data_IF_694095895743
#
_entry.id   IF_694095895743
#
_cell.length_a   1.000
_cell.length_b   1.000
_cell.length_c   1.000
_cell.angle_alpha   90.00
_cell.angle_beta   90.00
_cell.angle_gamma   90.00
#
_symmetry.space_group_name_H-M   'P 1'
#
loop_
_entity.id
_entity.type
_entity.pdbx_description
1 polymer ?
#
# COMPACT_ATOMS: atom_id res chain seq x y z
N UNK A 1 11.44 -31.33 22.63
CA UNK A 1 11.74 -30.62 21.68
C UNK A 1 11.22 -30.22 20.24
N UNK A 2 9.88 -31.01 20.12
CA UNK A 2 8.84 -30.82 18.96
C UNK A 2 8.11 -30.09 19.30
N UNK A 3 7.65 -29.39 20.69
CA UNK A 3 6.99 -28.37 20.80
C UNK A 3 7.71 -26.72 20.42
N UNK A 4 8.39 -26.81 20.81
CA UNK A 4 9.31 -25.67 19.93
C UNK A 4 9.73 -25.59 18.33
N UNK A 5 9.14 -26.29 17.91
CA UNK A 5 9.15 -26.19 16.49
C UNK A 5 7.80 -25.85 15.75
N UNK A 6 6.93 -26.60 16.38
CA UNK A 6 5.69 -26.24 16.08
C UNK A 6 5.14 -24.36 16.33
N UNK A 7 5.70 -23.69 17.55
CA UNK A 7 5.22 -22.55 17.32
C UNK A 7 6.16 -21.59 16.38
N UNK A 8 7.47 -21.79 15.91
CA UNK A 8 7.85 -21.00 14.65
C UNK A 8 7.11 -21.04 13.69
N UNK A 9 6.92 -22.30 13.26
CA UNK A 9 5.64 -21.96 12.05
C UNK A 9 4.45 -20.98 11.96
N UNK A 10 3.97 -20.75 13.53
CA UNK A 10 2.96 -19.85 13.10
C UNK A 10 3.02 -18.40 12.80
N UNK A 11 4.32 -18.03 13.41
CA UNK A 11 4.50 -16.83 13.28
C UNK A 11 4.67 -16.03 12.16
N UNK A 12 4.57 -16.83 11.26
CA UNK A 12 5.70 -16.69 9.48
C UNK A 12 4.20 -15.83 8.38
N UNK A 13 3.16 -16.14 9.15
CA UNK A 13 1.97 -16.09 8.35
C UNK A 13 0.84 -14.35 8.55
N UNK A 14 2.07 -13.37 9.00
CA UNK A 14 0.56 -12.16 9.11
C UNK A 14 1.74 -11.27 7.70
N UNK A 15 1.99 -11.65 6.68
CA UNK A 15 2.09 -10.16 5.93
C UNK A 15 1.19 -10.13 4.86
N UNK A 16 0.04 -9.66 5.30
CA UNK A 16 -1.40 -9.24 4.80
C UNK A 16 -0.69 -7.25 4.19
N UNK A 17 0.32 -7.39 3.14
CA UNK A 17 0.16 -5.58 2.77
C UNK A 17 -1.42 -5.38 2.01
N UNK A 18 -1.87 -4.04 2.17
CA UNK A 18 -2.66 -3.07 1.27
C UNK A 18 -1.90 -3.54 -0.06
N UNK A 19 -2.35 -3.49 -1.03
CA UNK A 19 -1.55 -3.80 -2.66
C UNK A 19 -1.08 -2.41 -3.00
N UNK A 20 0.21 -2.79 -2.81
CA UNK A 20 1.08 -1.47 -3.06
C UNK A 20 1.03 -0.74 -4.54
N UNK A 21 0.94 0.47 -4.39
CA UNK A 21 0.85 1.32 -5.74
C UNK A 21 1.28 0.07 -7.13
N UNK A 22 1.00 0.24 -8.02
CA UNK A 22 1.40 -0.34 -9.08
C UNK A 22 2.42 1.09 -10.18
N UNK A 23 3.55 0.78 -10.41
CA UNK A 23 3.82 2.19 -11.31
C UNK A 23 4.13 1.82 -12.12
N UNK A 24 3.43 2.44 -13.71
CA UNK A 24 3.93 1.91 -14.88
C UNK A 24 5.51 3.17 -15.68
N UNK A 25 6.54 2.35 -15.91
CA UNK A 25 7.84 3.37 -16.13
C UNK A 25 8.20 3.04 -17.43
N UNK A 26 8.49 4.10 -18.06
CA UNK A 26 8.59 4.34 -19.21
C UNK A 26 10.00 4.82 -19.18
N UNK A 27 10.97 3.69 -19.83
CA UNK A 27 12.51 3.14 -19.90
C UNK A 27 12.68 3.30 -21.44
N UNK A 28 13.60 3.79 -22.05
CA UNK A 28 14.03 3.61 -23.04
C UNK A 28 12.90 3.53 -23.99
N UNK A 29 11.94 3.86 -24.70
CA UNK A 29 10.55 3.52 -24.98
C UNK A 29 9.65 2.11 -25.21
N UNK A 30 10.41 1.28 -23.72
CA UNK A 30 9.83 0.23 -22.80
C UNK A 30 8.90 0.82 -22.23
N UNK A 31 7.44 0.46 -21.90
CA UNK A 31 6.80 0.06 -20.66
C UNK A 31 6.93 -1.14 -19.84
N UNK A 32 7.44 -0.73 -18.66
CA UNK A 32 7.17 -1.90 -17.78
C UNK A 32 6.39 -1.25 -16.57
N UNK A 33 5.96 -2.36 -15.61
CA UNK A 33 5.26 -2.47 -14.26
C UNK A 33 5.33 -3.41 -13.35
N UNK A 34 6.00 -2.09 -12.15
CA UNK A 34 6.80 -2.58 -10.74
C UNK A 34 5.62 -2.46 -10.01
N UNK A 35 5.68 -2.74 -8.87
CA UNK A 35 5.29 -2.65 -7.03
C UNK A 35 6.59 -1.14 -6.88
N UNK A 36 8.00 -1.49 -7.53
CA UNK A 36 8.69 -0.81 -7.33
C UNK A 36 8.54 0.50 -7.80
N UNK A 37 8.54 2.06 -6.96
CA UNK A 37 8.38 3.42 -7.89
C UNK A 37 9.88 3.53 -8.67
N UNK A 38 9.57 4.54 -9.49
CA UNK A 38 10.58 4.89 -10.76
C UNK A 38 10.32 6.26 -11.00
N UNK A 39 11.50 6.91 -11.65
CA UNK A 39 11.33 8.41 -12.09
C UNK A 39 9.73 8.74 -13.18
N UNK A 40 9.79 9.77 -12.94
CA UNK A 40 8.42 10.05 -13.67
C UNK A 40 6.96 8.68 -13.78
N UNK A 41 7.58 8.02 -12.91
CA UNK A 41 6.17 6.85 -13.21
C UNK A 41 4.51 7.96 -12.97
N UNK A 42 3.75 6.86 -13.66
CA UNK A 42 2.50 7.05 -13.08
C UNK A 42 1.94 6.17 -12.55
N UNK A 43 1.37 6.74 -11.15
CA UNK A 43 0.28 5.44 -10.68
C UNK A 43 -0.64 4.90 -11.43
N UNK A 44 -0.96 3.64 -11.48
CA UNK A 44 -1.81 2.65 -11.77
C UNK A 44 -2.62 2.22 -10.73
N UNK A 45 -4.06 2.29 -10.83
CA UNK A 45 -5.18 1.73 -9.66
C UNK A 45 -5.03 0.15 -10.22
N UNK A 46 -4.49 -0.58 -9.66
CA UNK A 46 -4.33 -2.08 -9.82
C UNK A 46 -5.49 -2.63 -8.20
N UNK A 47 -6.18 -2.07 -8.37
CA UNK A 47 -7.13 -2.55 -7.00
C UNK A 47 -8.34 -3.61 -7.93
N UNK A 48 -8.09 -4.55 -7.47
CA UNK A 48 -8.90 -5.99 -7.91
C UNK A 48 -10.22 -5.96 -7.51
N UNK A 49 -10.92 -6.05 -9.06
CA UNK A 49 -12.23 -6.00 -8.82
C UNK A 49 -12.98 -7.26 -7.82
N UNK A 50 -13.73 -6.76 -7.20
CA UNK A 50 -14.16 -8.34 -5.99
C UNK A 50 -15.25 -8.12 -6.36
N UNK A 51 -16.23 -9.10 -6.40
CA UNK A 51 -17.69 -9.67 -6.71
C UNK A 51 -17.88 -10.65 -7.91
N UNK A 52 -16.95 -10.91 -8.61
CA UNK A 52 -17.08 -12.24 -9.57
C UNK A 52 -17.05 -13.29 -8.73
N UNK A 53 -16.92 -13.56 -7.68
CA UNK A 53 -16.76 -15.11 -6.84
C UNK A 53 -17.85 -16.04 -7.09
N UNK A 54 -19.15 -15.04 -7.70
CA UNK A 54 -20.05 -15.80 -6.75
C UNK A 54 -21.29 -16.68 -8.31
N UNK A 55 -20.52 -16.31 -9.72
CA UNK A 55 -21.21 -16.74 -10.93
C UNK A 55 -21.56 -18.24 -10.97
N UNK A 56 -20.80 -19.51 -9.86
CA UNK A 56 -20.43 -20.64 -10.39
C UNK A 56 -21.75 -21.29 -9.50
N UNK A 57 -22.02 -20.42 -8.22
CA UNK A 57 -23.18 -20.69 -7.18
C UNK A 57 -22.69 -21.64 -6.01
N UNK A 58 -21.39 -21.04 -6.11
CA UNK A 58 -19.87 -21.23 -4.67
C UNK A 58 -19.09 -20.44 -4.63
N UNK A 59 -19.21 -19.52 -3.79
CA UNK A 59 -17.87 -18.41 -3.60
C UNK A 59 -16.53 -18.68 -3.22
N UNK A 60 -15.66 -18.93 -3.86
CA UNK A 60 -14.52 -19.57 -3.56
C UNK A 60 -13.50 -18.20 -3.61
N UNK A 61 -13.61 -17.42 -2.68
CA UNK A 61 -12.96 -16.67 -2.23
C UNK A 61 -11.08 -17.29 -1.77
N UNK A 62 -10.18 -16.40 -1.82
CA UNK A 62 -8.97 -16.75 -1.48
C UNK A 62 -9.19 -16.71 0.30
N UNK A 63 -8.37 -16.35 1.26
CA UNK A 63 -8.01 -16.92 2.78
C UNK A 63 -8.11 -15.37 2.72
N UNK A 64 -6.84 -14.26 2.07
CA UNK A 64 -6.83 -12.89 1.63
C UNK A 64 -7.97 -12.28 1.97
N UNK A 65 -8.79 -12.55 0.58
CA UNK A 65 -9.72 -11.74 0.43
C UNK A 65 -11.01 -12.25 1.60
N UNK A 66 -11.27 -13.52 2.58
CA UNK A 66 -12.01 -13.43 3.60
C UNK A 66 -11.28 -12.71 5.00
N UNK A 67 -10.46 -12.51 4.76
CA UNK A 67 -9.31 -11.93 6.38
C UNK A 67 -9.92 -10.00 5.67
N UNK A 68 -9.45 -9.73 4.41
CA UNK A 68 -9.71 -8.10 4.15
C UNK A 68 -11.16 -7.77 4.74
N UNK A 69 -12.64 -9.23 3.98
CA UNK A 69 -13.48 -8.68 4.30
C UNK A 69 -14.16 -8.64 5.99
N UNK A 70 -13.55 -9.53 6.63
CA UNK A 70 -14.16 -9.68 8.08
C UNK A 70 -13.13 -8.21 8.69
N UNK A 71 -12.04 -7.95 8.62
CA UNK A 71 -11.26 -6.40 8.80
C UNK A 71 -11.99 -5.19 8.55
N UNK A 72 -12.89 -5.29 7.16
CA UNK A 72 -13.63 -4.32 6.93
C UNK A 72 -14.88 -4.49 8.26
N UNK A 73 -15.60 -5.69 7.81
CA UNK A 73 -16.84 -5.73 8.73
C UNK A 73 -16.16 -5.37 10.15
N UNK A 74 -15.14 -5.30 10.92
CA UNK A 74 -14.80 -5.00 12.31
C UNK A 74 -14.69 -3.36 12.03
N UNK A 75 -14.20 -2.86 10.97
CA UNK A 75 -13.85 -1.36 10.84
C UNK A 75 -15.19 -0.81 11.19
N UNK A 76 -16.28 -1.10 10.15
CA UNK A 76 -17.51 -0.54 10.06
C UNK A 76 -18.03 -0.54 11.52
N UNK A 77 -18.15 -1.69 12.38
CA UNK A 77 -18.99 -1.49 13.37
C UNK A 77 -17.97 -0.67 14.31
N UNK A 78 -16.61 -0.54 13.87
CA UNK A 78 -15.69 0.52 15.62
C UNK A 78 -16.18 1.84 14.64
N UNK A 79 -17.02 2.01 13.55
CA UNK A 79 -16.37 3.01 12.82
C UNK A 79 -17.35 4.04 13.97
N UNK A 80 -17.97 4.40 14.32
CA UNK A 80 -18.91 5.22 15.44
C UNK A 80 -18.02 5.54 16.94
N UNK A 81 -17.36 4.59 16.89
CA UNK A 81 -16.34 4.53 18.47
C UNK A 81 -14.70 5.51 18.28
N UNK A 82 -14.26 5.11 16.63
CA UNK A 82 -13.15 5.41 15.88
C UNK A 82 -13.48 6.50 15.23
N UNK A 83 -14.25 6.72 14.62
CA UNK A 83 -14.33 7.78 13.97
C UNK A 83 -13.72 8.01 12.48
N UNK A 84 -13.27 6.43 12.14
CA UNK A 84 -12.06 5.88 10.93
C UNK A 84 -12.46 5.29 9.57
N UNK A 85 -11.92 6.05 8.84
CA UNK A 85 -12.51 5.04 7.61
C UNK A 85 -11.36 3.44 7.50
N UNK A 86 -11.83 2.60 6.68
CA UNK A 86 -11.50 1.49 6.70
C UNK A 86 -10.14 1.59 5.90
N UNK A 87 -9.60 2.58 4.82
CA UNK A 87 -8.63 2.55 4.56
C UNK A 87 -7.65 3.27 5.48
N UNK A 88 -8.26 4.05 6.60
CA UNK A 88 -7.42 4.81 7.99
C UNK A 88 -6.96 3.55 8.71
N UNK A 89 -7.67 2.40 9.07
CA UNK A 89 -7.71 1.16 9.44
C UNK A 89 -6.50 0.34 9.03
N UNK A 90 -7.04 0.06 8.05
CA UNK A 90 -5.95 -0.63 6.68
C UNK A 90 -4.48 -0.07 7.14
N UNK A 91 -4.13 1.02 7.05
CA UNK A 91 -2.61 1.64 7.30
C UNK A 91 -2.12 1.50 8.15
N UNK A 92 -3.53 1.73 9.38
CA UNK A 92 -3.43 1.72 11.36
C UNK A 92 -2.55 0.37 11.18
N UNK A 93 -3.11 -0.54 11.25
CA UNK A 93 -2.61 -2.16 11.40
C UNK A 93 -1.76 -2.72 10.13
N UNK A 94 -1.12 -1.89 9.42
CA UNK A 94 -0.18 -2.00 8.65
C UNK A 94 1.32 -1.40 9.73
N UNK A 95 1.17 -0.25 9.86
CA UNK A 95 1.70 0.48 10.79
C UNK A 95 2.43 0.37 12.25
N UNK A 96 1.11 -0.48 12.81
CA UNK A 96 1.40 -1.04 14.23
C UNK A 96 2.54 -1.48 14.22
N UNK A 97 3.07 -2.51 13.35
CA UNK A 97 4.05 -3.47 13.28
C UNK A 97 5.67 -2.79 12.93
N UNK A 98 5.38 -1.32 12.73
CA UNK A 98 6.75 -0.78 12.94
C UNK A 98 7.21 -0.13 13.89
N UNK A 99 8.51 -0.05 13.70
CA UNK A 99 9.21 0.83 15.10
C UNK A 99 8.90 2.29 14.86
N UNK A 100 8.29 3.08 16.58
CA UNK A 100 7.65 4.19 16.41
C UNK A 100 8.29 5.33 15.58
N UNK A 101 9.48 5.36 15.24
CA UNK A 101 10.42 6.00 14.52
C UNK A 101 10.09 5.99 12.88
N UNK A 102 9.58 4.92 12.78
CA UNK A 102 9.45 4.71 11.04
C UNK A 102 8.06 5.37 10.85
N UNK A 103 6.94 4.99 12.33
CA UNK A 103 5.41 5.35 12.04
C UNK A 103 5.54 6.85 12.09
N UNK A 104 6.43 7.40 12.89
CA UNK A 104 6.24 8.89 12.70
C UNK A 104 7.39 9.25 10.90
N UNK A 105 7.96 8.32 10.09
CA UNK A 105 8.48 9.28 9.21
C UNK A 105 7.23 9.12 7.84
N UNK A 106 6.60 7.61 8.24
CA UNK A 106 5.26 7.42 7.22
C UNK A 106 4.18 8.41 7.41
N UNK A 107 3.93 9.06 8.45
CA UNK A 107 3.01 10.36 8.72
C UNK A 107 3.56 11.27 8.38
N UNK A 108 4.86 11.91 8.14
CA UNK A 108 5.18 12.90 7.50
C UNK A 108 5.72 12.84 5.83
N UNK A 109 6.01 11.52 5.43
CA UNK A 109 5.52 10.93 4.02
C UNK A 109 4.10 11.47 3.49
N UNK A 110 3.05 10.85 4.24
CA UNK A 110 1.86 11.02 4.00
C UNK A 110 1.46 12.30 3.68
N UNK A 111 1.87 13.37 4.67
CA UNK A 111 1.27 14.79 4.41
C UNK A 111 2.51 15.25 3.01
N UNK A 112 3.29 14.88 2.55
CA UNK A 112 4.33 15.44 1.81
C UNK A 112 4.20 14.63 0.08
N UNK A 113 3.25 13.69 -0.26
CA UNK A 113 3.60 13.20 -1.42
C UNK A 113 2.85 13.58 -2.33
N UNK A 114 1.20 13.94 -1.41
CA UNK A 114 0.56 14.58 -2.75
C UNK A 114 0.78 16.44 -2.74
N UNK A 115 1.73 16.47 -2.03
CA UNK A 115 2.00 18.27 -2.47
C UNK A 115 3.07 17.88 -3.73
N UNK A 116 4.03 16.87 -3.36
CA UNK A 116 4.94 16.44 -4.73
C UNK A 116 3.89 16.18 -5.95
N UNK A 117 3.41 15.50 -5.27
CA UNK A 117 2.22 14.88 -6.89
C UNK A 117 1.62 15.81 -7.34
N UNK A 118 1.55 16.55 -6.79
CA UNK A 118 0.88 18.01 -7.41
C UNK A 118 1.32 18.81 -8.13
N UNK A 119 2.63 19.06 -7.62
CA UNK A 119 4.23 19.48 -7.84
C UNK A 119 4.46 19.46 -9.61
N UNK A 120 4.61 17.85 -9.35
CA UNK A 120 5.04 17.12 -10.52
C UNK A 120 3.86 17.30 -11.80
N UNK A 121 2.60 17.64 -11.46
CA UNK A 121 1.49 17.61 -12.39
C UNK A 121 2.01 19.34 -13.12
N UNK A 122 2.54 20.33 -12.16
CA UNK A 122 2.41 21.48 -12.41
C UNK A 122 3.31 21.55 -13.38
N UNK A 123 4.17 21.53 -13.12
CA UNK A 123 5.68 22.00 -13.43
C UNK A 123 6.16 21.00 -15.06
N UNK A 124 7.15 21.84 -15.92
CA UNK A 124 7.46 21.86 -17.20
C UNK A 124 8.95 21.84 -17.21
N UNK A 125 9.63 21.46 -17.87
CA UNK A 125 10.75 21.65 -18.20
C UNK A 125 11.90 21.06 -17.59
N UNK A 126 12.86 21.86 -16.84
CA UNK A 126 13.64 21.53 -15.91
C UNK A 126 13.33 21.43 -14.60
N UNK A 127 12.40 22.06 -14.13
CA UNK A 127 11.98 22.04 -12.79
C UNK A 127 10.76 20.79 -12.75
N UNK A 128 10.36 20.41 -13.50
CA UNK A 128 9.42 19.20 -13.50
C UNK A 128 10.39 17.83 -13.27
N UNK A 129 11.65 17.75 -14.27
CA UNK A 129 12.92 16.68 -14.16
C UNK A 129 13.32 16.83 -12.57
N UNK A 130 13.29 18.00 -11.91
CA UNK A 130 13.84 17.91 -10.53
C UNK A 130 12.73 17.51 -9.48
N UNK A 131 11.43 18.11 -9.91
CA UNK A 131 10.37 17.97 -9.36
C UNK A 131 9.93 16.19 -9.36
N UNK A 132 10.17 15.57 -10.55
CA UNK A 132 10.25 13.90 -10.57
C UNK A 132 10.98 13.29 -9.80
N UNK A 133 11.98 13.81 -9.84
CA UNK A 133 13.55 13.39 -8.98
C UNK A 133 12.85 13.10 -7.20
N UNK A 134 12.71 14.27 -7.12
CA UNK A 134 12.39 14.49 -5.48
C UNK A 134 10.96 13.48 -5.43
N UNK A 135 10.29 13.60 -5.87
CA UNK A 135 8.68 12.60 -6.00
C UNK A 135 9.27 11.48 -5.88
N UNK A 136 10.43 11.05 -6.91
CA UNK A 136 10.99 9.55 -7.00
C UNK A 136 11.15 9.03 -5.38
N UNK A 137 12.02 9.64 -5.18
CA UNK A 137 13.04 9.80 -3.71
C UNK A 137 12.04 9.54 -2.81
N UNK A 138 10.86 10.26 -2.47
CA UNK A 138 10.23 10.34 -1.31
C UNK A 138 9.25 9.08 -1.39
N UNK A 139 8.92 8.84 -2.82
CA UNK A 139 8.29 7.18 -3.06
C UNK A 139 8.97 6.03 -2.70
N UNK A 140 10.65 5.89 -3.08
CA UNK A 140 11.49 5.05 -2.94
C UNK A 140 11.40 5.01 -1.04
N UNK A 141 11.81 6.45 -0.30
CA UNK A 141 11.67 5.96 1.30
C UNK A 141 10.64 5.72 1.77
N UNK A 142 8.95 5.67 1.25
CA UNK A 142 7.86 5.22 1.39
C UNK A 142 7.90 3.61 1.29
N UNK A 143 8.12 3.46 0.10
CA UNK A 143 8.53 1.94 -0.16
C UNK A 143 9.25 1.07 0.65
N UNK A 144 10.66 1.97 1.23
CA UNK A 144 11.72 1.46 2.15
C UNK A 144 11.16 0.67 3.65
N UNK A 145 10.12 1.83 3.67
CA UNK A 145 9.86 1.90 5.42
C UNK A 145 8.79 0.91 5.75
N UNK A 146 8.32 0.61 3.94
CA UNK A 146 6.69 -0.52 4.57
C UNK A 146 5.67 -0.02 5.45
N UNK A 147 5.91 1.94 4.74
CA UNK A 147 4.57 2.70 4.91
C UNK A 147 3.67 2.19 3.51
#
# INVERSE_FOLDING_TARGET
MRLLLTLFLLLAALSASAAPPVYRCETAGKVSYSDSPCVGAKVIDATPNQGIDQMSGKSRKGRDVQRTELNHAFDDALRPLTGKSRDQMDVMRQRVKLPARDQGECRQLDARLPELEAATQRETGASKAKADVDLYQTRKRYFDLKC
#
